data_IF_555558333322
#
_entry.id   IF_555558333322
#
_cell.length_a   1.000
_cell.length_b   1.000
_cell.length_c   1.000
_cell.angle_alpha   90.00
_cell.angle_beta   90.00
_cell.angle_gamma   90.00
#
_symmetry.space_group_name_H-M   'P 1'
#
loop_
_entity.id
_entity.type
_entity.pdbx_description
1 polymer ?
#
# COMPACT_ATOMS: atom_id res chain seq x y z
N UNK A 1 -16.90 0.08 -3.84
CA UNK A 1 -17.62 -0.67 -5.09
C UNK A 1 -18.66 -1.02 -4.77
N UNK A 2 -19.52 -1.20 -5.79
CA UNK A 2 -21.29 -2.12 -5.61
C UNK A 2 -20.43 -3.81 -6.17
N UNK A 3 -20.36 -4.91 -5.54
CA UNK A 3 -20.00 -5.75 -5.76
C UNK A 3 -20.89 -6.78 -6.67
N UNK A 4 -20.84 -7.09 -8.19
CA UNK A 4 -21.68 -7.85 -8.69
C UNK A 4 -22.04 -9.26 -7.90
N UNK A 5 -22.71 -10.10 -7.20
CA UNK A 5 -23.00 -10.95 -6.64
C UNK A 5 -24.40 -10.69 -6.31
N UNK A 6 -24.97 -12.47 -6.54
CA UNK A 6 -26.37 -12.85 -5.87
C UNK A 6 -26.71 -12.63 -4.34
N UNK A 7 -25.79 -12.45 -3.86
CA UNK A 7 -25.40 -12.49 -2.29
C UNK A 7 -25.20 -10.92 -1.64
N UNK A 8 -25.90 -10.81 -0.66
CA UNK A 8 -25.34 -9.56 0.15
C UNK A 8 -23.33 -9.80 0.75
N UNK A 9 -22.99 -9.01 0.19
CA UNK A 9 -22.14 -8.68 0.40
C UNK A 9 -21.57 -7.25 1.45
N UNK A 10 -20.72 -6.66 2.33
CA UNK A 10 -20.49 -5.88 3.01
C UNK A 10 -19.06 -5.44 2.33
N UNK A 11 -19.43 -3.94 1.74
CA UNK A 11 -18.35 -3.84 1.10
C UNK A 11 -17.54 -2.95 1.68
N UNK A 12 -17.74 -2.38 2.75
CA UNK A 12 -17.14 -1.71 3.64
C UNK A 12 -15.94 -2.72 4.82
N UNK A 13 -16.82 -3.99 5.10
CA UNK A 13 -16.02 -4.73 5.62
C UNK A 13 -14.58 -5.57 4.73
N UNK A 14 -14.88 -5.83 3.22
CA UNK A 14 -14.18 -6.43 2.27
C UNK A 14 -12.76 -5.15 1.76
N UNK A 15 -13.47 -3.96 1.68
CA UNK A 15 -12.30 -2.67 1.54
C UNK A 15 -11.70 -2.63 2.67
N UNK A 16 -11.90 -2.69 3.81
CA UNK A 16 -10.81 -2.98 5.14
C UNK A 16 -10.15 -3.98 5.34
N UNK A 17 -10.48 -5.37 4.85
CA UNK A 17 -9.74 -6.54 4.75
C UNK A 17 -8.15 -6.48 4.14
N UNK A 18 -8.28 -5.67 3.15
CA UNK A 18 -6.98 -5.27 2.43
C UNK A 18 -6.28 -4.25 3.39
N UNK A 19 -5.14 -5.05 3.57
CA UNK A 19 -3.75 -4.37 4.11
C UNK A 19 -3.57 -2.94 4.11
N UNK A 20 -3.63 -2.12 5.01
CA UNK A 20 -3.46 -0.72 4.46
C UNK A 20 -1.89 -0.45 3.81
N UNK A 21 -0.77 -0.87 4.29
CA UNK A 21 0.07 -0.19 2.70
C UNK A 21 -0.13 -1.41 1.64
N UNK A 22 -0.92 -2.05 0.92
CA UNK A 22 -1.79 -2.43 -0.16
C UNK A 22 -2.43 -1.35 -0.84
N UNK A 23 -3.00 -0.85 0.39
CA UNK A 23 -4.91 -0.23 -0.49
C UNK A 23 -3.90 1.11 -1.49
N UNK A 24 -3.75 0.33 -2.36
CA UNK A 24 -3.38 2.11 -3.41
C UNK A 24 -4.88 2.52 -3.94
N UNK A 25 -5.94 2.18 -3.62
CA UNK A 25 -6.88 3.12 -3.99
C UNK A 25 -7.45 3.71 -2.84
N UNK A 26 -6.54 3.87 -1.70
CA UNK A 26 -6.45 4.64 -0.24
C UNK A 26 -7.66 5.04 0.47
N UNK A 27 -8.75 3.75 0.29
CA UNK A 27 -9.87 3.68 0.63
C UNK A 27 -10.49 2.55 1.86
N UNK A 28 -9.62 2.37 2.54
CA UNK A 28 -9.45 1.68 3.71
C UNK A 28 -9.76 2.85 4.77
N UNK A 29 -10.30 2.38 6.13
CA UNK A 29 -10.84 3.37 7.24
C UNK A 29 -9.31 3.88 7.75
N UNK A 30 -8.17 2.81 7.56
CA UNK A 30 -6.78 3.59 7.80
C UNK A 30 -6.06 4.78 7.07
N UNK A 31 -6.12 4.30 5.85
CA UNK A 31 -5.73 5.42 5.18
C UNK A 31 -6.60 6.75 4.94
N UNK A 32 -7.88 6.47 5.50
CA UNK A 32 -8.85 7.61 5.22
C UNK A 32 -8.72 8.30 6.58
N UNK A 33 -8.21 7.86 7.96
CA UNK A 33 -8.14 8.07 8.88
C UNK A 33 -6.49 8.80 9.01
N UNK A 34 -5.65 8.39 8.52
CA UNK A 34 -4.55 9.20 8.63
C UNK A 34 -4.44 10.17 7.32
N UNK A 35 -5.34 10.26 6.26
CA UNK A 35 -6.02 11.41 5.48
C UNK A 35 -6.28 12.43 6.19
N UNK A 36 -7.50 12.33 7.13
CA UNK A 36 -8.10 13.19 8.11
C UNK A 36 -7.09 13.48 8.71
N UNK A 37 -6.27 13.03 9.68
CA UNK A 37 -4.85 13.48 10.85
C UNK A 37 -3.91 14.53 9.91
N UNK A 38 -4.00 14.32 8.38
CA UNK A 38 -2.91 14.72 7.61
C UNK A 38 -1.61 14.16 7.99
N UNK A 39 -1.65 13.16 8.09
CA UNK A 39 -0.41 12.02 7.80
C UNK A 39 -0.32 11.17 6.66
N UNK A 40 -1.17 11.85 5.49
CA UNK A 40 -0.73 11.01 4.08
C UNK A 40 -0.13 11.06 3.57
N UNK A 41 0.87 10.88 3.68
CA UNK A 41 2.24 11.49 2.52
C UNK A 41 2.56 10.47 1.39
N UNK A 42 2.00 9.59 1.52
CA UNK A 42 2.45 8.38 0.60
C UNK A 42 3.54 7.36 0.47
N UNK A 43 3.95 7.63 1.88
CA UNK A 43 4.77 6.78 2.32
C UNK A 43 4.76 5.91 3.16
N UNK A 44 3.67 6.22 4.25
CA UNK A 44 2.88 4.84 5.22
C UNK A 44 0.95 5.42 5.27
N UNK A 45 0.92 5.59 4.16
CA UNK A 45 -0.58 5.68 3.67
C UNK A 45 -0.89 6.25 2.13
N UNK A 46 -1.87 5.91 1.68
CA UNK A 46 -2.01 6.67 0.31
C UNK A 46 -3.25 7.51 0.43
N UNK A 47 -3.08 8.07 -0.70
CA UNK A 47 -4.27 9.57 -0.91
C UNK A 47 -5.28 8.42 -1.78
N UNK A 48 -6.57 8.38 -1.20
CA UNK A 48 -7.59 8.10 -2.36
C UNK A 48 -7.05 9.05 -4.13
N UNK A 49 -7.34 8.05 -5.35
CA UNK A 49 -6.90 8.44 -6.73
C UNK A 49 -7.53 9.87 -7.49
N UNK A 50 -9.01 9.48 -6.99
CA UNK A 50 -9.58 10.65 -7.68
C UNK A 50 -9.51 11.96 -6.96
N UNK A 51 -9.83 12.16 -5.28
CA UNK A 51 -9.42 13.47 -4.96
C UNK A 51 -8.05 13.96 -5.03
N UNK A 52 -6.48 12.95 -5.60
CA UNK A 52 -5.40 13.09 -5.20
C UNK A 52 -5.39 13.45 -7.14
N UNK A 53 -5.93 13.09 -7.82
CA UNK A 53 -6.44 13.45 -9.48
C UNK A 53 -6.83 14.90 -9.64
N UNK A 54 -7.71 15.12 -8.97
CA UNK A 54 -8.09 16.64 -9.08
C UNK A 54 -7.11 17.49 -8.06
N UNK A 55 -6.39 17.25 -6.74
CA UNK A 55 -5.33 18.24 -6.18
C UNK A 55 -4.56 18.73 -7.58
N UNK A 56 -4.04 17.08 -8.34
CA UNK A 56 -2.43 17.62 -9.59
C UNK A 56 -3.97 18.30 -10.17
N UNK A 57 -5.07 18.74 -10.86
CA UNK A 57 -5.10 19.56 -11.98
C UNK A 57 -5.97 20.88 -11.18
N UNK A 58 -5.68 20.64 -9.77
CA UNK A 58 -5.57 22.50 -9.22
C UNK A 58 -4.28 22.52 -9.34
N UNK A 59 -3.24 22.09 -9.18
CA UNK A 59 -2.04 22.27 -9.23
C UNK A 59 -1.80 22.81 -11.01
N UNK A 60 -2.21 22.32 -11.79
CA UNK A 60 -1.79 22.13 -13.04
C UNK A 60 -2.45 23.66 -13.30
N UNK A 61 -3.46 24.00 -13.60
CA UNK A 61 -4.02 24.94 -13.54
C UNK A 61 -3.44 26.53 -13.18
N UNK A 62 -2.32 26.17 -12.26
CA UNK A 62 -1.30 27.53 -11.56
C UNK A 62 -2.31 27.67 -10.65
N UNK A 63 -3.60 27.06 -10.02
CA UNK A 63 -4.55 28.45 -8.87
C UNK A 63 -3.46 27.80 -7.59
N UNK A 64 -3.69 29.04 -6.56
CA UNK A 64 -3.01 29.11 -5.40
C UNK A 64 -3.58 28.77 -4.52
N UNK A 65 -3.26 27.26 -4.06
CA UNK A 65 -4.86 26.48 -2.94
C UNK A 65 -4.48 27.21 -1.21
N UNK A 66 -3.49 27.87 -1.00
CA UNK A 66 -3.22 27.86 0.13
C UNK A 66 -3.87 29.30 0.45
N UNK A 67 -4.81 29.81 1.37
CA UNK A 67 -5.36 31.07 1.77
C UNK A 67 -6.56 30.61 0.52
N UNK A 68 -6.81 29.64 -0.25
CA UNK A 68 -8.22 29.89 -1.14
C UNK A 68 -9.43 29.62 -0.56
N UNK A 69 -10.57 29.69 -0.97
CA UNK A 69 -11.67 29.70 -0.65
C UNK A 69 -12.17 28.75 -1.24
N UNK A 70 -12.41 26.96 -0.73
CA UNK A 70 -12.77 26.08 -1.62
C UNK A 70 -13.97 25.37 -1.68
N UNK A 71 -14.77 24.85 -2.18
CA UNK A 71 -16.21 24.85 -2.33
C UNK A 71 -16.06 23.20 -2.60
N UNK A 72 -16.47 22.05 -1.71
CA UNK A 72 -16.85 20.69 -2.20
C UNK A 72 -18.12 20.80 -2.29
N UNK A 73 -18.77 20.43 -3.55
CA UNK A 73 -20.37 19.62 -3.21
C UNK A 73 -19.88 18.15 -3.77
N UNK A 74 -20.31 17.59 -2.34
CA UNK A 74 -20.73 16.22 -2.54
C UNK A 74 -19.60 15.82 -1.31
N UNK A 75 -20.20 14.62 -0.75
CA UNK A 75 -19.07 14.51 0.86
C UNK A 75 -19.74 12.90 1.11
N UNK A 76 -19.65 12.25 -0.81
CA UNK A 76 -19.05 10.79 -0.71
C UNK A 76 -17.54 10.19 -0.14
N UNK A 77 -17.79 8.84 0.77
CA UNK A 77 -16.08 8.34 1.20
C UNK A 77 -15.51 8.02 -0.20
N UNK A 78 -15.84 7.97 -1.46
CA UNK A 78 -14.76 8.17 -2.33
C UNK A 78 -13.72 9.42 -2.62
N UNK A 79 -15.14 10.48 -3.29
CA UNK A 79 -14.64 11.71 -3.63
C UNK A 79 -14.56 13.21 -2.69
N UNK A 80 -16.13 13.01 -2.02
CA UNK A 80 -15.96 14.28 -1.34
C UNK A 80 -15.44 14.51 0.10
N UNK A 81 -16.07 14.05 0.88
CA UNK A 81 -14.55 13.92 1.64
C UNK A 81 -13.41 13.69 1.90
N UNK A 82 -12.70 12.89 1.38
CA UNK A 82 -11.26 13.16 1.18
C UNK A 82 -10.57 14.14 0.24
N UNK A 83 -11.36 14.68 -0.45
CA UNK A 83 -11.27 16.06 -1.68
C UNK A 83 -11.46 17.47 -0.38
N UNK A 84 -12.10 17.67 0.62
CA UNK A 84 -12.07 18.32 1.47
C UNK A 84 -11.06 18.31 2.84
N UNK A 85 -10.77 17.21 2.60
CA UNK A 85 -9.36 16.89 3.56
C UNK A 85 -8.03 17.50 3.08
N UNK A 86 -7.77 16.93 1.41
CA UNK A 86 -6.94 17.28 1.06
C UNK A 86 -6.61 18.53 0.80
N UNK A 87 -7.79 19.46 0.55
CA UNK A 87 -7.72 20.96 0.52
C UNK A 87 -7.34 21.50 1.86
N UNK A 88 -7.91 21.23 2.96
CA UNK A 88 -7.66 21.56 3.88
C UNK A 88 -5.81 21.41 4.55
N UNK A 89 -5.50 20.04 4.28
CA UNK A 89 -3.78 20.26 3.93
C UNK A 89 -3.31 21.01 3.34
N UNK A 90 -3.63 21.22 2.29
CA UNK A 90 -3.68 22.03 1.44
C UNK A 90 -3.28 23.92 1.78
N UNK A 91 -3.97 23.81 3.02
CA UNK A 91 -4.41 25.19 3.25
C UNK A 91 -4.98 25.70 2.99
N UNK A 92 -6.41 25.67 2.09
CA UNK A 92 -7.60 25.92 1.85
C UNK A 92 -8.34 26.41 3.11
N UNK A 93 -9.36 27.35 3.06
CA UNK A 93 -10.88 27.42 3.62
C UNK A 93 -11.81 26.72 3.25
N UNK A 94 -11.91 25.38 3.36
CA UNK A 94 -13.20 24.73 2.96
C UNK A 94 -14.40 24.64 3.29
N UNK A 95 -15.42 24.60 2.27
CA UNK A 95 -17.11 24.23 2.90
C UNK A 95 -16.97 23.14 1.41
N UNK A 96 -17.84 22.42 2.32
CA UNK A 96 -18.58 21.19 1.81
C UNK A 96 -20.17 21.34 1.92
N UNK A 97 -20.80 21.43 0.90
CA UNK A 97 -21.92 21.33 0.40
C UNK A 97 -22.85 19.82 0.16
N UNK A 98 -23.92 19.64 0.54
CA UNK A 98 -24.62 18.61 -0.10
C UNK A 98 -26.01 18.61 -0.61
N UNK A 99 -26.99 17.86 -0.44
CA UNK A 99 -28.20 17.85 -0.65
C UNK A 99 -29.19 18.81 0.16
N UNK A 100 -29.06 18.62 1.13
CA UNK A 100 -29.29 19.71 2.10
C UNK A 100 -29.08 21.27 2.15
N UNK A 101 -28.02 21.48 1.67
CA UNK A 101 -27.68 22.83 1.79
C UNK A 101 -28.52 24.02 1.81
N UNK A 102 -28.79 24.71 2.39
CA UNK A 102 -29.45 26.04 1.83
C UNK A 102 -28.50 26.65 1.14
N UNK A 103 -28.89 27.64 0.17
CA UNK A 103 -28.39 28.93 -0.37
C UNK A 103 -26.98 28.02 -0.96
N UNK A 104 -27.06 27.21 -2.06
CA UNK A 104 -25.91 26.89 -2.19
C UNK A 104 -25.30 27.45 -3.18
N UNK A 105 -25.99 27.99 -4.33
CA UNK A 105 -25.60 29.07 -5.17
C UNK A 105 -24.89 30.04 -4.65
N UNK A 106 -24.96 30.87 -3.66
CA UNK A 106 -24.54 32.09 -2.78
C UNK A 106 -23.07 31.37 -2.40
N UNK A 107 -23.19 29.88 -1.96
CA UNK A 107 -21.99 29.64 -1.23
C UNK A 107 -21.04 29.63 -2.40
N UNK A 108 -21.19 29.01 -3.56
CA UNK A 108 -20.50 28.31 -4.97
C UNK A 108 -19.97 29.62 -5.36
N UNK A 109 -20.61 30.64 -5.30
CA UNK A 109 -20.26 32.26 -6.39
C UNK A 109 -19.50 32.83 -5.12
N UNK A 110 -18.53 32.11 -3.81
CA UNK A 110 -17.44 32.83 -3.58
C UNK A 110 -16.16 32.21 -3.11
N UNK A 111 -16.26 30.58 -4.42
CA UNK A 111 -14.74 29.43 -4.09
C UNK A 111 -14.53 29.72 -5.30
N UNK A 112 -12.86 30.37 -5.11
CA UNK A 112 -11.66 30.42 -5.77
C UNK A 112 -11.87 28.63 -6.64
N UNK A 113 -11.91 27.76 -5.83
CA UNK A 113 -11.63 26.78 -6.21
C UNK A 113 -12.98 26.26 -6.35
N UNK A 114 -13.70 25.02 -6.78
CA UNK A 114 -15.20 24.77 -6.53
C UNK A 114 -14.79 23.13 -7.32
N UNK A 115 -15.06 21.73 -6.53
CA UNK A 115 -14.91 20.62 -7.09
C UNK A 115 -16.68 19.84 -6.64
N UNK A 116 -16.83 19.19 -7.72
CA UNK A 116 -18.12 19.26 -7.87
C UNK A 116 -18.21 17.51 -8.27
N UNK A 117 -18.58 16.76 -7.14
CA UNK A 117 -18.93 14.96 -7.16
C UNK A 117 -20.07 14.24 -6.69
N UNK A 118 -21.01 14.83 -7.19
CA UNK A 118 -22.78 14.40 -6.98
C UNK A 118 -23.45 13.71 -7.64
N UNK A 119 -22.99 13.26 -8.98
CA UNK A 119 -23.53 12.38 -10.08
C UNK A 119 -24.95 13.22 -10.70
N UNK A 120 -25.25 14.33 -10.16
CA UNK A 120 -26.20 14.80 -11.13
C UNK A 120 -25.86 15.75 -12.08
N UNK A 121 -26.62 15.43 -13.75
CA UNK A 121 -25.79 15.55 -14.90
C UNK A 121 -25.95 17.20 -14.51
N UNK A 122 -24.93 18.40 -15.32
CA UNK A 122 -25.35 19.76 -15.62
C UNK A 122 -25.88 20.55 -14.83
N UNK A 123 -26.12 19.79 -13.09
CA UNK A 123 -26.32 20.78 -12.37
C UNK A 123 -25.80 22.10 -11.84
N UNK A 124 -24.78 22.01 -11.69
CA UNK A 124 -23.67 23.04 -11.65
C UNK A 124 -23.91 24.20 -13.05
N UNK A 125 -24.68 25.70 -12.92
CA UNK A 125 -25.13 26.55 -14.33
C UNK A 125 -23.65 27.79 -14.00
N UNK A 126 -23.94 28.16 -15.19
CA UNK A 126 -22.98 29.43 -15.44
C UNK A 126 -22.42 30.74 -13.94
N UNK A 127 -24.07 30.72 -13.76
CA UNK A 127 -24.52 31.85 -12.71
C UNK A 127 -23.81 31.38 -11.33
N UNK A 128 -22.97 30.29 -11.42
CA UNK A 128 -22.83 29.79 -9.89
C UNK A 128 -21.05 30.07 -9.70
N UNK A 129 -20.69 29.68 -10.51
CA UNK A 129 -19.55 30.07 -11.13
C UNK A 129 -18.96 31.53 -10.43
N UNK A 130 -17.44 31.63 -9.44
CA UNK A 130 -17.13 33.02 -9.53
C UNK A 130 -16.38 33.15 -10.82
N UNK A 131 -16.63 34.42 -11.45
CA UNK A 131 -15.24 34.73 -12.00
C UNK A 131 -14.08 34.41 -11.63
N UNK A 132 -13.61 33.40 -12.89
CA UNK A 132 -11.77 33.10 -12.71
C UNK A 132 -11.81 32.13 -11.74
N UNK A 133 -12.50 31.38 -10.98
CA UNK A 133 -12.30 30.28 -10.78
C UNK A 133 -12.24 28.99 -11.51
N UNK A 134 -11.50 28.05 -10.40
CA UNK A 134 -11.00 26.53 -10.58
C UNK A 134 -11.79 25.87 -10.59
N UNK A 135 -12.18 25.39 -11.62
CA UNK A 135 -13.73 24.33 -11.40
C UNK A 135 -13.10 22.75 -11.87
N UNK A 136 -13.51 22.20 -10.92
CA UNK A 136 -12.50 20.37 -11.28
C UNK A 136 -14.32 19.56 -11.22
N UNK A 137 -14.59 18.90 -11.95
CA UNK A 137 -16.11 17.85 -12.19
C UNK A 137 -15.70 17.37 -12.44
N UNK A 138 -15.66 15.85 -11.16
CA UNK A 138 -15.89 14.80 -10.94
C UNK A 138 -16.97 13.50 -11.61
N UNK A 139 -18.11 14.51 -12.04
CA UNK A 139 -19.19 13.40 -12.55
C UNK A 139 -19.08 13.14 -13.72
N UNK A 140 -19.49 11.95 -13.71
CA UNK A 140 -19.43 11.06 -14.93
C UNK A 140 -21.20 10.40 -15.13
N UNK A 141 -21.95 10.88 -16.44
CA UNK A 141 -22.93 10.67 -15.99
C UNK A 141 -23.66 10.16 -17.93
N UNK A 142 -24.10 9.57 -18.16
CA UNK A 142 -24.72 9.05 -19.33
C UNK A 142 -26.10 9.36 -19.61
N UNK A 143 -26.15 10.29 -21.10
CA UNK A 143 -27.50 11.14 -21.38
C UNK A 143 -27.53 10.75 -22.55
N UNK A 144 -28.85 10.70 -23.12
CA UNK A 144 -28.65 9.98 -24.15
C UNK A 144 -28.23 11.07 -25.59
N UNK A 145 -28.21 10.79 -26.65
CA UNK A 145 -27.24 11.40 -27.97
C UNK A 145 -27.81 10.64 -29.05
N UNK A 146 -28.82 11.04 -30.37
CA UNK A 146 -28.80 10.32 -30.90
C UNK A 146 -27.83 10.51 -32.34
N UNK A 147 -26.76 11.35 -31.93
CA UNK A 147 -25.72 12.19 -32.60
C UNK A 147 -24.37 11.31 -32.78
N UNK A 148 -24.27 10.20 -31.18
CA UNK A 148 -22.94 9.32 -30.97
C UNK A 148 -23.41 8.15 -31.72
N UNK A 149 -22.50 7.02 -31.84
CA UNK A 149 -22.97 5.66 -32.34
C UNK A 149 -23.19 5.37 -30.72
N UNK A 150 -22.83 5.44 -30.23
CA UNK A 150 -23.37 4.80 -28.40
C UNK A 150 -25.10 5.02 -28.22
N UNK A 151 -25.33 5.93 -29.11
CA UNK A 151 -27.15 6.62 -28.75
C UNK A 151 -26.93 7.51 -27.32
N UNK A 152 -25.59 7.41 -26.64
CA UNK A 152 -25.34 8.30 -25.47
C UNK A 152 -23.74 9.21 -25.39
N UNK A 153 -24.15 10.05 -24.98
CA UNK A 153 -23.05 10.84 -24.48
C UNK A 153 -22.60 11.34 -22.75
N UNK A 154 -21.50 10.90 -22.27
CA UNK A 154 -21.28 11.46 -21.12
C UNK A 154 -21.05 12.92 -20.69
N UNK A 155 -21.30 13.16 -19.83
CA UNK A 155 -21.18 14.72 -19.52
C UNK A 155 -21.16 14.75 -17.71
N UNK A 156 -20.57 15.82 -17.26
CA UNK A 156 -20.33 16.01 -15.91
C UNK A 156 -21.43 16.25 -14.78
N UNK A 157 -21.07 16.84 -13.59
CA UNK A 157 -22.23 17.53 -13.09
C UNK A 157 -22.09 19.29 -13.40
N UNK A 158 -21.35 19.72 -13.89
CA UNK A 158 -20.76 21.11 -14.30
C UNK A 158 -21.52 21.11 -15.96
N UNK A 159 -22.30 22.28 -16.09
CA UNK A 159 -22.85 23.03 -17.15
C UNK A 159 -21.50 23.42 -17.96
N UNK A 160 -20.54 22.47 -18.76
CA UNK A 160 -19.36 22.93 -19.17
C UNK A 160 -19.59 24.14 -19.99
N UNK A 161 -20.31 23.53 -21.24
CA UNK A 161 -20.21 24.59 -22.10
C UNK A 161 -20.16 26.21 -21.91
N UNK A 162 -21.53 26.46 -20.62
CA UNK A 162 -21.60 27.96 -20.47
C UNK A 162 -20.37 27.93 -19.15
N UNK A 163 -20.23 27.59 -18.74
CA UNK A 163 -19.25 27.27 -17.30
C UNK A 163 -18.09 27.80 -17.60
N UNK A 164 -17.15 27.31 -19.01
CA UNK A 164 -15.91 27.56 -19.63
C UNK A 164 -16.07 29.05 -19.75
N UNK A 165 -16.41 29.77 -19.71
CA UNK A 165 -17.00 30.98 -20.20
C UNK A 165 -16.32 32.08 -18.67
N UNK A 166 -16.84 31.90 -18.14
CA UNK A 166 -16.70 32.18 -16.37
C UNK A 166 -15.13 31.83 -15.50
N UNK A 167 -15.55 30.67 -15.64
CA UNK A 167 -14.15 29.86 -14.88
C UNK A 167 -12.62 30.51 -15.47
N UNK A 168 -11.66 30.82 -14.77
CA UNK A 168 -10.25 30.52 -14.93
C UNK A 168 -9.62 29.23 -15.44
N UNK A 169 -9.99 28.13 -15.26
CA UNK A 169 -9.51 26.74 -15.39
C UNK A 169 -10.96 26.06 -15.48
N UNK A 170 -11.26 24.85 -16.82
CA UNK A 170 -12.29 24.14 -15.96
C UNK A 170 -11.59 22.86 -16.57
N UNK A 171 -12.11 21.77 -15.84
CA UNK A 171 -12.32 19.91 -16.69
C UNK A 171 -12.85 19.98 -17.37
N UNK A 172 -13.18 19.08 -18.31
CA UNK A 172 -13.85 18.50 -19.44
C UNK A 172 -14.05 17.36 -18.92
N UNK A 173 -16.00 16.89 -19.15
CA UNK A 173 -15.79 15.69 -18.96
C UNK A 173 -16.43 15.09 -20.55
N UNK A 174 -16.22 14.12 -20.82
CA UNK A 174 -14.97 13.14 -20.54
C UNK A 174 -13.85 14.19 -20.74
N UNK A 175 -12.70 13.15 -20.49
CA UNK A 175 -11.33 13.24 -20.15
C UNK A 175 -10.46 14.71 -18.98
N UNK A 176 -11.26 15.20 -18.45
CA UNK A 176 -10.61 15.56 -17.10
C UNK A 176 -10.20 14.87 -15.52
N UNK A 177 -11.32 14.30 -14.95
CA UNK A 177 -10.96 13.94 -13.68
C UNK A 177 -10.73 12.09 -14.08
N UNK A 178 -11.28 11.75 -14.69
CA UNK A 178 -11.54 10.02 -15.04
C UNK A 178 -9.77 9.73 -15.32
N UNK A 179 -9.44 10.09 -16.65
CA UNK A 179 -7.66 9.75 -16.72
C UNK A 179 -7.06 10.14 -15.49
N UNK A 180 -7.14 10.89 -14.65
CA UNK A 180 -5.98 11.62 -13.73
C UNK A 180 -6.13 10.21 -12.74
N UNK A 181 -7.62 9.91 -12.37
CA UNK A 181 -7.90 8.31 -11.44
C UNK A 181 -6.44 7.49 -11.74
N UNK A 182 -7.10 6.76 -13.42
CA UNK A 182 -5.94 5.96 -13.28
C UNK A 182 -4.52 5.83 -13.31
N UNK A 183 -4.26 7.42 -13.87
CA UNK A 183 -2.79 7.72 -13.56
C UNK A 183 -2.38 7.87 -11.86
N UNK A 184 -3.48 8.06 -11.13
CA UNK A 184 -2.94 8.00 -9.42
C UNK A 184 -2.91 6.95 -8.67
N UNK A 185 -3.78 5.76 -9.11
CA UNK A 185 -3.65 4.35 -8.71
C UNK A 185 -2.31 3.89 -8.99
N UNK A 186 -1.97 4.26 -10.60
CA UNK A 186 -0.16 3.45 -11.08
C UNK A 186 0.91 4.17 -10.24
N UNK A 187 0.50 6.04 -9.79
CA UNK A 187 1.55 6.41 -8.23
C UNK A 187 1.27 5.64 -7.33
N UNK A 188 0.21 5.82 -6.63
CA UNK A 188 0.15 4.90 -5.54
C UNK A 188 0.92 3.42 -5.55
N UNK A 189 0.63 2.59 -6.71
CA UNK A 189 1.62 1.42 -6.77
C UNK A 189 2.53 1.69 -7.09
N UNK A 190 3.55 2.55 -7.91
CA UNK A 190 4.93 2.24 -7.69
C UNK A 190 5.53 2.52 -6.58
N UNK A 191 4.83 3.80 -5.27
CA UNK A 191 4.94 4.51 -4.84
C UNK A 191 4.94 2.67 -3.08
N UNK A 192 4.13 2.31 -3.66
CA UNK A 192 3.37 1.18 -2.61
C UNK A 192 5.18 0.25 -2.76
N UNK A 193 5.51 -0.19 -4.37
CA UNK A 193 6.39 -1.04 -4.55
C UNK A 193 7.71 -0.59 -4.49
N UNK A 194 8.25 0.64 -4.20
CA UNK A 194 9.49 1.95 -3.48
C UNK A 194 9.55 1.17 -1.83
N UNK A 195 8.35 1.23 -1.30
CA UNK A 195 7.97 1.03 0.35
C UNK A 195 8.34 -0.39 0.51
N UNK A 196 7.96 -1.30 -0.14
CA UNK A 196 8.33 -2.49 -0.25
C UNK A 196 9.85 -2.94 -0.72
N UNK A 197 10.39 -2.41 -1.47
CA UNK A 197 11.87 -2.68 -1.68
C UNK A 197 12.45 -2.08 -0.49
N UNK A 198 12.14 -0.70 -0.14
CA UNK A 198 13.31 -0.34 0.93
C UNK A 198 12.90 -1.48 2.17
N UNK A 199 11.74 -1.73 2.35
CA UNK A 199 11.71 -3.01 3.77
C UNK A 199 12.68 -4.01 3.69
N UNK A 200 12.51 -4.59 2.20
CA UNK A 200 13.37 -5.56 1.87
C UNK A 200 15.33 -5.48 2.06
N UNK A 201 15.20 -3.97 1.61
CA UNK A 201 16.55 -3.55 1.74
C UNK A 201 17.26 -3.10 2.89
N UNK A 202 16.32 -2.68 3.84
CA UNK A 202 16.65 -2.61 5.38
C UNK A 202 17.63 -4.05 6.34
N UNK A 203 17.09 -5.16 5.96
CA UNK A 203 17.12 -6.23 6.25
C UNK A 203 18.89 -6.31 6.15
N UNK A 204 19.73 -5.50 6.83
CA UNK A 204 21.05 -5.76 7.05
C UNK A 204 21.50 -6.52 7.89
N UNK A 205 20.78 -6.75 9.25
CA UNK A 205 20.35 -7.53 10.16
C UNK A 205 19.08 -7.90 10.39
N UNK A 206 19.15 -9.32 10.43
CA UNK A 206 17.80 -9.92 10.50
C UNK A 206 17.30 -9.68 12.06
N UNK A 207 15.86 -9.34 12.22
CA UNK A 207 15.40 -9.59 13.86
C UNK A 207 14.96 -10.78 13.96
N UNK A 208 16.25 -11.78 14.47
CA UNK A 208 15.95 -13.37 14.52
C UNK A 208 15.58 -13.28 15.94
N UNK A 209 14.46 -13.78 16.59
CA UNK A 209 14.40 -14.40 18.14
C UNK A 209 15.37 -15.09 18.22
N UNK A 210 16.51 -15.05 18.68
CA UNK A 210 17.11 -16.66 18.95
C UNK A 210 16.76 -17.62 20.42
N UNK A 211 16.26 -18.77 20.63
CA UNK A 211 15.84 -19.18 21.48
C UNK A 211 17.16 -19.32 22.59
N UNK A 212 16.68 -18.95 24.02
CA UNK A 212 17.94 -19.15 24.93
C UNK A 212 18.08 -20.75 25.13
N UNK A 213 19.40 -20.36 25.18
CA UNK A 213 20.34 -21.77 25.75
C UNK A 213 19.42 -22.28 27.03
N UNK A 214 19.34 -23.26 27.41
CA UNK A 214 18.68 -23.35 28.92
C UNK A 214 19.98 -24.76 29.26
N UNK A 215 20.78 -24.72 29.81
CA UNK A 215 21.90 -25.78 30.15
C UNK A 215 21.23 -26.69 31.47
N UNK A 216 21.68 -28.22 31.17
CA UNK A 216 20.95 -28.87 32.11
C UNK A 216 22.31 -29.61 32.42
N UNK A 217 22.00 -29.78 34.51
CA UNK A 217 23.34 -30.21 34.73
C UNK A 217 22.84 -31.52 35.81
N UNK A 218 23.26 -32.74 35.47
CA UNK A 218 24.06 -33.31 34.55
C UNK A 218 23.16 -33.46 33.11
N UNK A 219 24.11 -32.82 31.81
CA UNK A 219 23.83 -33.37 30.78
C UNK A 219 22.85 -34.13 30.37
N UNK A 220 21.75 -33.96 29.55
CA UNK A 220 20.97 -35.16 29.02
C UNK A 220 20.85 -35.94 28.03
N UNK A 221 20.39 -37.42 27.79
CA UNK A 221 20.71 -37.84 26.62
C UNK A 221 20.38 -37.04 25.86
N UNK A 222 21.11 -37.43 23.94
CA UNK A 222 20.82 -36.73 22.62
C UNK A 222 19.01 -37.01 22.92
N UNK A 223 18.61 -38.04 22.85
CA UNK A 223 17.14 -38.02 22.41
C UNK A 223 16.08 -37.37 23.47
N UNK A 224 16.87 -37.21 24.92
CA UNK A 224 15.59 -36.62 25.58
C UNK A 224 16.27 -34.89 25.61
N UNK A 225 16.97 -34.50 24.64
CA UNK A 225 17.06 -33.16 24.24
C UNK A 225 16.25 -32.72 22.91
N UNK A 226 16.51 -33.92 21.94
CA UNK A 226 15.53 -34.18 20.95
C UNK A 226 14.26 -33.83 20.91
N UNK A 227 13.82 -34.55 21.96
CA UNK A 227 11.86 -34.88 22.63
C UNK A 227 11.89 -33.35 22.99
N UNK A 228 12.66 -33.01 24.36
CA UNK A 228 12.40 -31.88 24.68
C UNK A 228 11.94 -30.34 23.88
N UNK A 229 13.03 -30.31 22.86
CA UNK A 229 12.96 -28.96 21.61
C UNK A 229 11.92 -28.95 21.35
N UNK A 230 11.28 -27.63 20.93
CA UNK A 230 10.52 -26.65 20.14
C UNK A 230 10.91 -25.92 19.16
N UNK A 231 10.92 -26.66 17.72
CA UNK A 231 11.03 -25.96 16.85
C UNK A 231 10.57 -24.58 16.10
N UNK A 232 11.13 -23.02 16.28
CA UNK A 232 10.69 -22.04 15.86
C UNK A 232 9.33 -22.66 14.46
N UNK A 233 7.99 -21.68 14.76
CA UNK A 233 7.53 -21.89 13.21
C UNK A 233 8.12 -21.26 12.50
N UNK A 234 8.19 -22.19 10.98
CA UNK A 234 8.70 -21.45 10.03
C UNK A 234 8.30 -20.20 9.88
N UNK A 235 6.56 -19.87 9.68
CA UNK A 235 6.10 -18.80 9.14
C UNK A 235 6.94 -17.47 10.41
N UNK A 236 7.06 -17.75 11.51
CA UNK A 236 7.72 -16.78 12.18
C UNK A 236 8.98 -16.16 11.55
N UNK A 237 9.87 -17.49 11.78
CA UNK A 237 11.35 -17.59 11.05
C UNK A 237 11.23 -16.72 10.12
N UNK A 238 10.88 -17.01 8.83
CA UNK A 238 10.24 -16.29 7.68
C UNK A 238 10.19 -14.84 7.86
N UNK A 239 9.19 -14.52 8.71
CA UNK A 239 8.90 -13.36 8.91
C UNK A 239 10.40 -12.15 9.51
N UNK A 240 10.86 -12.91 10.39
CA UNK A 240 12.22 -12.28 10.95
C UNK A 240 13.21 -12.05 10.30
N UNK A 241 13.29 -13.11 9.03
CA UNK A 241 14.65 -12.84 8.16
C UNK A 241 13.63 -12.08 7.00
N UNK A 242 13.11 -11.66 7.27
CA UNK A 242 12.83 -10.67 5.95
C UNK A 242 11.70 -11.54 4.30
N UNK A 243 11.56 -12.60 4.43
CA UNK A 243 10.85 -13.88 3.33
C UNK A 243 9.15 -13.33 3.17
N UNK A 244 8.71 -12.79 2.07
CA UNK A 244 7.65 -12.83 1.51
C UNK A 244 6.93 -14.29 1.38
N UNK A 245 5.30 -14.40 1.58
CA UNK A 245 4.77 -15.34 2.07
C UNK A 245 4.83 -16.59 0.31
N UNK A 246 5.08 -15.48 -0.52
CA UNK A 246 5.42 -16.31 -1.65
C UNK A 246 6.89 -16.41 -2.09
N UNK A 247 7.89 -16.13 -1.39
CA UNK A 247 9.08 -16.31 -1.48
C UNK A 247 9.54 -17.58 -0.90
N UNK A 248 8.38 -18.35 -0.32
CA UNK A 248 8.42 -19.89 0.64
C UNK A 248 7.37 -20.83 0.26
N UNK A 249 7.66 -21.93 0.12
CA UNK A 249 6.11 -22.63 0.25
C UNK A 249 6.80 -24.07 1.55
N UNK A 250 5.96 -23.57 2.85
CA UNK A 250 5.73 -24.49 3.94
C UNK A 250 5.69 -25.99 3.32
N UNK A 251 6.20 -26.89 4.29
CA UNK A 251 6.17 -27.99 4.43
C UNK A 251 5.97 -28.58 5.87
N UNK A 252 4.84 -28.14 6.13
CA UNK A 252 4.26 -28.14 7.34
C UNK A 252 4.56 -27.11 8.33
N UNK A 253 4.97 -27.20 9.78
CA UNK A 253 4.93 -26.31 10.72
C UNK A 253 6.43 -25.64 10.97
N UNK A 254 7.36 -26.43 10.70
CA UNK A 254 8.70 -26.06 10.65
C UNK A 254 9.43 -26.08 9.71
N UNK A 255 9.27 -26.25 8.76
CA UNK A 255 10.09 -26.53 7.18
C UNK A 255 9.56 -25.48 6.13
N UNK A 256 10.02 -25.54 5.29
CA UNK A 256 9.67 -24.68 4.14
C UNK A 256 10.71 -25.00 2.69
N UNK A 257 10.24 -24.81 1.90
CA UNK A 257 11.32 -24.76 0.52
C UNK A 257 11.27 -23.42 0.14
N UNK A 258 12.34 -22.68 -0.29
CA UNK A 258 12.41 -21.62 -0.92
C UNK A 258 12.73 -21.49 -2.90
N UNK A 259 11.39 -20.30 -2.68
CA UNK A 259 11.07 -20.37 -4.25
C UNK A 259 12.81 -20.13 -4.94
N UNK A 260 12.71 -19.84 -6.28
CA UNK A 260 13.61 -19.31 -7.22
C UNK A 260 13.61 -17.57 -7.29
N UNK A 261 12.94 -17.00 -6.71
CA UNK A 261 12.76 -15.71 -7.02
C UNK A 261 12.94 -14.54 -5.89
N UNK A 262 13.65 -15.25 -4.89
CA UNK A 262 14.57 -14.51 -3.53
C UNK A 262 15.38 -13.49 -4.02
N UNK A 263 15.12 -12.38 -3.90
CA UNK A 263 16.47 -11.39 -4.29
C UNK A 263 17.48 -11.57 -3.50
N UNK A 264 17.88 -12.49 -2.73
CA UNK A 264 19.34 -13.18 -2.26
C UNK A 264 20.22 -13.48 -3.02
N UNK A 265 19.49 -14.21 -4.47
CA UNK A 265 19.94 -14.70 -5.43
C UNK A 265 19.91 -14.21 -6.51
N UNK A 266 19.74 -12.33 -6.70
CA UNK A 266 20.22 -11.63 -7.69
C UNK A 266 22.01 -11.72 -7.49
N UNK A 267 22.45 -11.61 -8.69
CA UNK A 267 23.52 -11.76 -9.30
C UNK A 267 24.33 -9.98 -8.42
N UNK A 268 23.42 -9.31 -8.53
CA UNK A 268 23.65 -8.45 -7.96
C UNK A 268 23.61 -7.89 -6.26
N UNK A 269 22.92 -8.48 -5.87
CA UNK A 269 22.96 -8.43 -3.91
C UNK A 269 24.44 -8.76 -3.87
N UNK A 270 24.21 -7.92 -1.97
CA UNK A 270 25.07 -7.75 -1.47
C UNK A 270 26.17 -9.11 -0.96
N UNK A 271 27.45 -9.57 -1.82
CA UNK A 271 28.11 -11.13 -1.32
C UNK A 271 27.99 -11.06 0.05
N UNK A 272 27.51 -11.90 0.86
CA UNK A 272 28.15 -12.67 2.13
C UNK A 272 29.59 -12.84 2.03
N UNK A 273 29.89 -13.29 3.05
CA UNK A 273 31.53 -14.35 3.33
C UNK A 273 30.98 -15.88 3.55
N UNK A 274 31.58 -16.58 2.76
CA UNK A 274 31.20 -17.98 2.51
C UNK A 274 32.44 -18.33 3.33
N UNK A 275 32.12 -19.40 4.30
CA UNK A 275 33.00 -20.17 5.43
C UNK A 275 32.66 -21.19 4.89
N UNK A 276 33.88 -22.68 4.80
CA UNK A 276 33.91 -24.05 4.35
C UNK A 276 33.84 -24.52 5.78
N UNK A 277 33.53 -25.00 6.26
CA UNK A 277 34.21 -25.99 7.38
C UNK A 277 34.36 -27.67 6.83
N UNK A 278 36.23 -27.59 6.98
CA UNK A 278 36.62 -29.12 6.52
C UNK A 278 36.62 -30.12 7.81
N UNK A 279 37.10 -31.44 7.75
CA UNK A 279 37.78 -32.01 9.05
C UNK A 279 38.47 -32.89 8.21
N UNK A 280 39.13 -33.74 9.83
CA UNK A 280 40.52 -34.38 9.69
C UNK A 280 39.98 -35.83 9.57
N UNK A 281 40.03 -36.90 9.27
CA UNK A 281 39.65 -38.46 9.35
C UNK A 281 40.94 -39.31 9.71
N UNK A 282 40.98 -39.95 11.16
CA UNK A 282 39.19 -40.39 12.12
C UNK A 282 39.03 -38.60 12.93
N UNK A 283 38.01 -38.37 13.49
CA UNK A 283 37.67 -37.05 13.74
C UNK A 283 37.53 -37.82 14.76
N UNK A 284 37.83 -36.89 15.85
CA UNK A 284 37.59 -37.28 17.82
C UNK A 284 36.15 -36.90 17.77
N UNK A 285 35.29 -37.87 18.65
CA UNK A 285 34.31 -37.61 19.44
C UNK A 285 33.96 -36.32 19.61
N UNK A 286 32.53 -35.56 18.92
CA UNK A 286 31.94 -34.21 19.19
C UNK A 286 33.02 -33.40 18.08
N UNK A 287 33.69 -33.43 17.44
CA UNK A 287 34.57 -32.71 16.84
C UNK A 287 34.52 -32.55 15.36
N UNK A 288 32.80 -33.48 15.35
CA UNK A 288 32.54 -33.58 13.78
C UNK A 288 32.40 -32.69 12.90
N UNK A 289 32.46 -32.37 11.54
CA UNK A 289 32.18 -31.18 10.84
C UNK A 289 30.85 -30.37 10.89
N UNK A 290 29.45 -31.59 10.81
CA UNK A 290 28.54 -30.90 11.67
C UNK A 290 28.16 -30.52 13.09
N UNK A 291 28.92 -30.58 13.78
CA UNK A 291 28.81 -30.29 15.27
C UNK A 291 29.83 -28.43 15.15
N UNK A 292 30.91 -28.63 14.53
CA UNK A 292 31.72 -27.10 14.20
C UNK A 292 30.70 -26.57 13.32
N UNK A 293 29.96 -27.17 12.65
CA UNK A 293 29.16 -25.89 11.55
C UNK A 293 28.15 -25.42 12.06
N UNK A 294 27.37 -25.88 13.03
CA UNK A 294 26.50 -25.64 13.73
C UNK A 294 26.66 -24.68 15.25
N UNK A 295 27.66 -25.00 15.73
CA UNK A 295 28.66 -24.11 16.48
C UNK A 295 29.22 -22.59 16.41
N UNK A 296 29.72 -22.99 14.93
CA UNK A 296 30.34 -21.66 14.61
C UNK A 296 28.56 -20.85 14.23
N UNK A 297 27.60 -21.59 13.52
CA UNK A 297 26.25 -20.68 12.98
C UNK A 297 25.11 -19.99 14.62
N UNK A 298 25.79 -21.00 15.76
CA UNK A 298 25.70 -20.24 16.66
C UNK A 298 26.14 -19.03 17.93
N UNK A 299 27.53 -18.97 17.71
CA UNK A 299 28.55 -18.05 17.76
C UNK A 299 28.01 -16.97 16.39
N UNK A 300 28.22 -16.84 15.58
CA UNK A 300 28.03 -15.41 14.90
C UNK A 300 26.50 -15.40 14.76
N UNK A 301 25.02 -15.94 14.80
CA UNK A 301 24.07 -15.48 14.70
C UNK A 301 23.75 -15.44 16.10
N UNK A 302 23.40 -16.43 17.27
CA UNK A 302 23.02 -16.29 18.56
C UNK A 302 23.78 -15.25 19.09
N UNK A 303 25.00 -15.36 19.24
CA UNK A 303 25.62 -14.70 20.18
C UNK A 303 26.45 -13.05 19.84
N UNK A 304 26.64 -13.30 18.48
CA UNK A 304 27.29 -11.76 17.43
C UNK A 304 26.27 -11.09 16.94
N UNK A 305 25.10 -11.56 16.61
CA UNK A 305 23.89 -11.01 16.40
C UNK A 305 24.34 -10.59 14.53
N UNK A 306 25.03 -11.87 13.45
CA UNK A 306 25.23 -11.95 12.46
C UNK A 306 24.29 -12.51 11.58
N UNK A 307 23.73 -11.79 10.52
CA UNK A 307 23.10 -13.05 9.57
C UNK A 307 23.53 -13.88 9.16
N UNK A 308 23.29 -15.02 9.22
CA UNK A 308 24.00 -16.63 9.16
C UNK A 308 22.94 -17.61 8.49
N UNK A 309 23.28 -18.12 7.23
CA UNK A 309 22.85 -19.22 7.06
C UNK A 309 23.74 -20.75 6.75
N UNK A 310 23.23 -21.47 7.57
CA UNK A 310 23.90 -22.79 7.85
C UNK A 310 23.46 -24.07 6.93
N UNK A 311 24.20 -23.96 5.40
CA UNK A 311 24.57 -25.16 4.81
C UNK A 311 25.01 -26.32 5.39
N UNK A 312 23.83 -27.64 5.81
CA UNK A 312 24.18 -28.59 6.10
C UNK A 312 23.61 -29.78 4.75
N UNK A 313 24.65 -30.72 4.62
CA UNK A 313 23.88 -31.92 4.09
C UNK A 313 23.26 -32.77 5.01
N UNK A 314 21.98 -32.91 4.82
CA UNK A 314 21.41 -34.19 5.77
C UNK A 314 22.54 -35.25 5.96
N UNK A 315 22.68 -35.65 6.98
CA UNK A 315 23.53 -36.62 7.40
C UNK A 315 23.20 -38.19 6.65
N UNK A 316 23.90 -38.33 5.36
CA UNK A 316 24.02 -39.59 5.08
C UNK A 316 23.97 -40.61 5.97
N UNK A 317 23.06 -41.75 6.22
CA UNK A 317 23.47 -42.91 7.30
C UNK A 317 24.37 -43.10 6.29
N UNK A 318 26.03 -43.34 6.77
CA UNK A 318 27.38 -43.77 6.56
C UNK A 318 27.11 -44.93 6.43
N UNK A 319 28.33 -45.88 5.29
CA UNK A 319 27.73 -47.09 4.81
C UNK A 319 27.26 -47.76 6.28
N UNK A 320 26.34 -48.18 6.33
CA UNK A 320 26.25 -50.01 7.50
C UNK A 320 27.19 -51.02 7.05
N UNK A 321 28.20 -50.91 7.43
CA UNK A 321 29.14 -52.10 7.70
C UNK A 321 28.62 -53.13 8.79
#
# INVERSE_FOLDING_TARGET
>A
MPFDSVHPIDANKITNLVAPYKDVDGLSNENAGKLLHGEADGSNSFLPCTPNGCMELIRRSGAQIAGANAVVIGRSKIVGSPMAQLLIWNNATVTVCHSKTKNIKEIVQKADILVVAIGQPLLVKKDWIKPGAVVIDCGISSIPDSTKKSGSRLVGDVDYAECKEVAGAITPVPGGVGPMTVAMLISNTVDAAKVALRTQSSHQSWDIEHLKLNKLNPVPSDIAIARSHRCKPIKQLAAEIGLLEDEYEPYGAYKAKITKHIPVFDKNSVRGKYVVVTGITPTPLGEGKSTTVLGLSQALGANLHRNVITCIRQPSQGPTF
#
